data_IF_947457922280
#
_entry.id   IF_947457922280
#
_cell.length_a   1.000
_cell.length_b   1.000
_cell.length_c   1.000
_cell.angle_alpha   90.00
_cell.angle_beta   90.00
_cell.angle_gamma   90.00
#
_symmetry.space_group_name_H-M   'P 1'
#
loop_
_entity.id
_entity.type
_entity.pdbx_description
1 polymer ?
#
# COMPACT_ATOMS: atom_id res chain seq x y z
N UNK A 1 -42.09 1.73 23.47
CA UNK A 1 -41.33 2.41 23.21
C UNK A 1 -40.36 2.20 24.41
N UNK A 2 -38.66 2.33 24.01
CA UNK A 2 -37.31 1.86 25.51
C UNK A 2 -36.80 0.55 25.54
N UNK A 3 -36.39 0.20 24.86
CA UNK A 3 -35.18 -0.89 24.63
C UNK A 3 -33.79 -0.41 24.93
N UNK A 4 -33.67 0.79 25.12
CA UNK A 4 -32.54 2.28 24.75
C UNK A 4 -31.60 1.79 25.94
N UNK A 5 -31.30 0.80 27.09
CA UNK A 5 -30.69 0.71 28.17
C UNK A 5 -29.37 -0.30 28.09
N UNK A 6 -29.88 -0.86 27.66
CA UNK A 6 -28.61 -2.11 28.10
C UNK A 6 -27.54 -2.34 27.22
N UNK A 7 -27.10 -1.73 25.86
CA UNK A 7 -26.33 -1.63 24.98
C UNK A 7 -25.56 -0.35 25.41
N UNK A 8 -26.70 1.07 25.98
CA UNK A 8 -25.55 1.87 26.42
C UNK A 8 -24.49 1.49 27.31
N UNK A 9 -25.20 1.23 28.93
CA UNK A 9 -24.35 0.09 29.51
C UNK A 9 -23.47 -0.63 29.38
N UNK A 10 -23.74 -1.57 28.26
CA UNK A 10 -22.09 -2.28 28.04
C UNK A 10 -21.30 -1.40 27.69
N UNK A 11 -21.95 -0.78 26.44
CA UNK A 11 -20.54 0.41 26.12
C UNK A 11 -20.13 1.60 27.38
N UNK A 12 -20.46 1.52 28.08
CA UNK A 12 -19.88 2.35 29.28
C UNK A 12 -18.89 1.78 30.15
N UNK A 13 -19.21 0.19 30.67
CA UNK A 13 -18.58 -0.78 31.10
C UNK A 13 -17.30 -0.85 30.26
N UNK A 14 -17.53 -1.31 29.24
CA UNK A 14 -16.18 -1.33 28.10
C UNK A 14 -15.50 -0.33 28.49
N UNK A 15 -15.78 1.39 28.19
CA UNK A 15 -15.25 2.21 28.49
C UNK A 15 -14.06 2.38 29.39
N UNK A 16 -15.09 2.01 30.62
CA UNK A 16 -14.50 2.19 31.71
C UNK A 16 -13.46 1.07 32.16
N UNK A 17 -12.89 -0.22 31.71
CA UNK A 17 -12.77 -1.15 31.76
C UNK A 17 -10.94 -0.71 30.67
N UNK A 18 -11.24 -0.08 29.66
CA UNK A 18 -10.49 -0.12 28.78
C UNK A 18 -9.71 1.52 29.55
N UNK A 19 -10.26 2.61 30.45
CA UNK A 19 -9.57 3.19 31.17
C UNK A 19 -8.59 2.82 32.31
N UNK A 20 -9.39 1.90 33.13
CA UNK A 20 -8.79 1.12 34.06
C UNK A 20 -7.13 0.73 33.61
N UNK A 21 -7.31 -0.27 32.40
CA UNK A 21 -6.13 -0.86 31.80
C UNK A 21 -5.14 -0.06 31.29
N UNK A 22 -5.73 1.65 30.56
CA UNK A 22 -4.71 2.63 30.55
C UNK A 22 -4.36 2.94 31.81
N UNK A 23 -4.75 3.82 32.77
CA UNK A 23 -4.28 3.48 34.00
C UNK A 23 -3.13 2.76 34.52
N UNK A 24 -3.33 1.13 34.72
CA UNK A 24 -2.49 0.12 35.09
C UNK A 24 -1.09 0.15 34.11
N UNK A 25 -1.26 0.28 32.78
CA UNK A 25 -0.45 0.05 32.14
C UNK A 25 0.40 1.40 31.96
N UNK A 26 -0.39 3.08 32.97
CA UNK A 26 0.80 3.89 33.25
C UNK A 26 0.97 4.69 31.66
N UNK A 27 0.02 4.16 30.93
CA UNK A 27 0.44 4.42 29.43
C UNK A 27 -0.04 6.45 29.06
N UNK A 28 -0.87 6.85 29.88
CA UNK A 28 -1.14 8.43 29.77
C UNK A 28 0.12 8.96 30.43
N UNK A 29 0.93 8.73 31.32
CA UNK A 29 2.16 9.08 31.85
C UNK A 29 3.44 9.03 30.58
N UNK A 30 3.90 8.43 30.00
CA UNK A 30 4.74 7.77 29.01
C UNK A 30 3.91 8.70 27.92
N UNK A 31 2.52 8.97 27.42
CA UNK A 31 2.33 9.71 26.21
C UNK A 31 2.91 11.07 26.61
N UNK A 32 2.53 11.67 27.84
CA UNK A 32 3.01 12.79 28.45
C UNK A 32 4.55 13.05 28.56
N UNK A 33 5.45 12.09 28.99
CA UNK A 33 6.89 12.31 29.05
C UNK A 33 7.48 12.25 27.34
N UNK A 34 6.83 11.11 26.22
CA UNK A 34 7.39 11.50 25.31
C UNK A 34 7.08 12.91 24.72
N UNK A 35 5.50 13.70 24.86
CA UNK A 35 5.46 14.80 24.50
C UNK A 35 5.87 16.15 24.82
N UNK A 36 6.53 16.47 26.16
CA UNK A 36 7.56 16.89 27.18
C UNK A 36 9.27 16.83 26.40
N UNK A 37 9.08 15.06 26.10
CA UNK A 37 10.49 15.40 25.37
C UNK A 37 10.99 15.81 23.86
N UNK A 38 9.66 15.92 23.12
CA UNK A 38 9.38 16.59 22.00
C UNK A 38 9.83 18.30 21.99
N UNK A 39 9.79 18.76 23.16
CA UNK A 39 9.33 20.14 23.43
C UNK A 39 10.78 20.76 23.41
N UNK A 40 11.69 19.77 23.25
CA UNK A 40 13.29 20.55 23.95
C UNK A 40 13.54 21.06 22.67
N UNK A 41 14.26 22.76 22.94
CA UNK A 41 14.29 23.53 21.79
C UNK A 41 15.50 22.95 20.70
N UNK A 42 15.40 23.26 19.31
CA UNK A 42 15.95 22.77 18.31
C UNK A 42 17.44 23.80 18.29
N UNK A 43 18.07 22.98 18.89
CA UNK A 43 19.70 24.05 18.55
C UNK A 43 19.95 24.69 17.40
N UNK A 44 19.96 25.84 17.50
CA UNK A 44 20.05 26.67 15.85
C UNK A 44 22.03 27.06 15.34
N UNK A 45 21.80 25.54 14.04
CA UNK A 45 22.64 24.89 13.67
C UNK A 45 23.44 26.08 13.00
N UNK A 46 24.87 26.48 13.46
CA UNK A 46 25.72 27.65 12.60
C UNK A 46 25.71 27.33 11.36
N UNK A 47 25.74 28.37 10.20
CA UNK A 47 26.25 28.33 9.34
C UNK A 47 27.56 27.76 9.11
N UNK A 48 27.76 26.72 8.19
CA UNK A 48 29.59 26.37 7.50
C UNK A 48 29.87 27.45 6.81
N UNK A 49 31.28 28.19 7.35
CA UNK A 49 32.35 28.89 6.64
C UNK A 49 32.68 28.03 5.53
N UNK A 50 32.81 28.83 4.38
CA UNK A 50 33.91 28.68 2.93
C UNK A 50 34.64 27.60 3.24
N UNK A 51 35.26 26.42 2.67
CA UNK A 51 36.47 25.91 2.84
C UNK A 51 36.89 25.91 2.02
N UNK A 52 38.62 27.07 2.16
CA UNK A 52 39.65 27.25 1.16
C UNK A 52 40.17 25.64 0.49
N UNK A 53 40.54 25.27 -0.76
CA UNK A 53 40.32 24.25 -1.17
C UNK A 53 41.92 24.23 -1.69
N UNK A 54 42.72 23.59 -0.33
CA UNK A 54 43.67 22.84 0.21
C UNK A 54 44.03 22.27 1.16
N UNK A 55 43.82 21.31 1.55
CA UNK A 55 44.69 20.58 2.36
C UNK A 55 44.15 18.96 2.29
N UNK A 56 45.41 17.74 1.63
CA UNK A 56 45.20 16.74 1.87
C UNK A 56 44.90 15.65 3.55
N UNK A 57 44.30 16.32 4.05
CA UNK A 57 43.75 16.14 5.42
C UNK A 57 42.94 14.79 5.66
N UNK A 58 43.41 13.52 5.95
CA UNK A 58 42.53 12.12 6.20
C UNK A 58 41.14 12.91 6.60
N UNK A 59 40.24 11.95 6.47
CA UNK A 59 38.85 12.39 6.87
C UNK A 59 38.93 11.92 8.38
N UNK A 60 38.35 13.20 9.30
CA UNK A 60 38.53 13.63 10.69
C UNK A 60 37.84 13.00 10.86
N UNK A 61 37.85 11.78 11.38
CA UNK A 61 36.93 10.50 12.09
C UNK A 61 36.65 11.33 13.82
N UNK A 62 35.35 10.83 14.11
CA UNK A 62 35.30 11.76 15.90
C UNK A 62 36.04 10.94 16.60
N UNK A 63 36.77 11.18 17.47
CA UNK A 63 37.73 9.95 18.13
C UNK A 63 37.19 9.05 19.22
N UNK A 64 35.86 9.24 19.58
CA UNK A 64 35.27 8.04 19.50
C UNK A 64 35.19 6.99 18.70
N UNK A 65 35.31 7.45 17.16
CA UNK A 65 35.53 5.58 16.48
C UNK A 65 37.05 5.01 16.41
N UNK A 66 38.07 6.42 16.65
CA UNK A 66 39.12 5.64 16.50
C UNK A 66 39.41 4.91 17.50
N UNK A 67 38.99 4.95 18.51
CA UNK A 67 39.69 4.19 19.56
C UNK A 67 38.91 2.83 19.73
N UNK A 68 37.86 2.25 18.74
CA UNK A 68 37.48 0.78 18.58
C UNK A 68 38.24 0.02 17.75
N UNK A 69 38.44 -0.99 18.33
CA UNK A 69 39.39 -2.52 17.44
C UNK A 69 38.49 -2.31 16.66
N UNK A 70 39.39 -2.43 15.26
CA UNK A 70 39.02 -2.79 14.02
C UNK A 70 37.82 -3.87 13.89
N UNK A 71 36.36 -3.36 13.27
CA UNK A 71 34.98 -4.22 13.31
C UNK A 71 35.66 -5.48 12.23
N UNK A 72 35.58 -6.58 12.65
CA UNK A 72 35.54 -7.52 11.24
C UNK A 72 34.77 -7.53 10.45
N UNK A 73 35.26 -7.75 9.22
CA UNK A 73 33.99 -7.65 8.03
C UNK A 73 33.42 -8.15 7.97
N UNK A 74 32.08 -7.42 8.35
CA UNK A 74 31.03 -8.29 8.94
C UNK A 74 29.67 -8.71 7.08
N UNK A 75 31.08 -8.13 6.02
CA UNK A 75 30.32 -8.30 4.73
C UNK A 75 30.25 -9.68 3.94
N UNK A 76 31.01 -10.55 4.41
CA UNK A 76 30.96 -11.87 3.73
C UNK A 76 29.78 -12.96 4.27
N UNK A 77 29.33 -12.69 5.27
CA UNK A 77 27.93 -13.48 5.77
C UNK A 77 26.56 -12.70 6.03
N UNK A 78 26.63 -11.78 5.34
CA UNK A 78 24.58 -11.66 5.22
C UNK A 78 24.68 -12.35 3.78
N UNK A 79 24.47 -13.83 3.65
CA UNK A 79 23.76 -14.33 2.81
C UNK A 79 22.17 -13.36 3.00
N UNK A 80 21.88 -12.69 2.13
CA UNK A 80 20.98 -11.85 1.52
C UNK A 80 19.78 -13.18 1.76
N UNK A 81 18.73 -13.11 3.07
CA UNK A 81 17.86 -13.65 3.47
C UNK A 81 17.22 -14.07 2.13
N UNK A 82 17.53 -15.39 1.56
CA UNK A 82 16.63 -15.78 0.14
C UNK A 82 15.31 -15.06 0.79
N UNK A 83 15.09 -14.38 0.11
CA UNK A 83 13.09 -13.72 0.22
C UNK A 83 12.44 -15.04 0.20
N UNK A 84 11.91 -15.06 1.38
CA UNK A 84 11.12 -16.71 1.60
C UNK A 84 10.39 -16.48 0.25
N UNK A 85 10.07 -17.21 -0.42
CA UNK A 85 9.03 -17.38 -1.63
C UNK A 85 8.03 -16.98 -0.76
N UNK A 86 6.99 -15.89 -1.26
CA UNK A 86 5.66 -14.94 -1.34
C UNK A 86 5.03 -16.23 -0.75
N UNK A 87 4.65 -16.41 0.61
CA UNK A 87 4.00 -17.53 1.04
C UNK A 87 2.48 -17.40 0.11
N UNK A 88 2.58 -18.39 -0.72
CA UNK A 88 0.87 -18.90 -1.70
C UNK A 88 0.20 -19.06 -0.74
N UNK A 89 -0.13 -17.68 -0.41
CA UNK A 89 -1.41 -17.42 0.46
C UNK A 89 -2.38 -18.18 -0.05
N UNK A 90 -3.12 -19.08 0.69
CA UNK A 90 -3.51 -20.03 0.12
C UNK A 90 -5.13 -19.77 -0.12
N UNK A 91 -5.28 -19.03 -1.99
CA UNK A 91 -6.12 -18.69 -2.85
C UNK A 91 -7.41 -19.27 -2.11
N UNK A 92 -8.39 -18.45 -1.17
CA UNK A 92 -9.86 -18.82 -0.84
C UNK A 92 -10.66 -19.30 -2.48
N UNK A 93 -11.26 -20.50 -2.30
CA UNK A 93 -11.50 -21.02 -3.64
C UNK A 93 -12.86 -20.01 -4.51
N UNK A 94 -13.15 -19.06 -3.23
CA UNK A 94 -14.00 -18.13 -3.90
C UNK A 94 -13.74 -16.79 -4.47
N UNK A 95 -11.96 -17.25 -4.56
CA UNK A 95 -11.03 -16.40 -4.80
C UNK A 95 -10.95 -16.77 -7.03
N UNK A 96 -10.43 -18.29 -6.43
CA UNK A 96 -10.55 -19.05 -7.62
C UNK A 96 -11.14 -19.10 -8.61
N UNK A 97 -12.24 -18.60 -7.91
CA UNK A 97 -13.50 -18.53 -9.56
C UNK A 97 -13.26 -17.37 -10.02
N UNK A 98 -13.63 -16.18 -9.22
CA UNK A 98 -13.34 -15.13 -10.17
C UNK A 98 -11.76 -15.18 -10.96
N UNK A 99 -10.64 -15.35 -10.21
CA UNK A 99 -9.79 -15.45 -11.22
C UNK A 99 -9.87 -16.26 -12.52
N UNK A 100 -10.42 -17.58 -12.60
CA UNK A 100 -10.09 -18.33 -13.77
C UNK A 100 -11.27 -17.51 -14.58
N UNK A 101 -12.20 -16.88 -14.07
CA UNK A 101 -13.32 -16.46 -15.37
C UNK A 101 -12.44 -15.39 -16.00
N UNK A 102 -11.41 -14.04 -15.09
CA UNK A 102 -10.69 -12.95 -15.57
C UNK A 102 -10.02 -13.80 -16.55
N UNK A 103 -9.38 -14.64 -16.45
CA UNK A 103 -8.11 -15.17 -17.17
C UNK A 103 -8.85 -15.60 -18.83
N UNK A 104 -9.95 -16.64 -18.19
CA UNK A 104 -10.60 -16.86 -19.71
C UNK A 104 -11.20 -15.75 -20.67
N UNK A 105 -11.66 -14.58 -19.99
CA UNK A 105 -11.90 -13.39 -20.48
C UNK A 105 -10.90 -12.98 -21.38
N UNK A 106 -9.63 -12.89 -20.50
CA UNK A 106 -8.29 -12.28 -21.26
C UNK A 106 -7.24 -13.44 -22.38
N UNK A 107 -7.91 -14.36 -22.47
CA UNK A 107 -7.71 -15.06 -23.32
C UNK A 107 -8.79 -15.07 -24.70
N UNK A 108 -10.02 -14.64 -24.51
CA UNK A 108 -10.99 -14.72 -25.25
C UNK A 108 -10.85 -13.06 -26.04
N UNK A 109 -10.04 -12.13 -25.06
CA UNK A 109 -9.64 -10.43 -25.95
C UNK A 109 -8.88 -10.95 -26.78
N UNK A 110 -8.24 -11.52 -26.70
CA UNK A 110 -7.20 -11.90 -28.12
C UNK A 110 -5.78 -10.64 -27.78
N UNK A 111 -5.37 -10.59 -28.70
CA UNK A 111 -4.06 -10.02 -28.67
C UNK A 111 -3.97 -8.37 -29.31
N UNK A 112 -5.28 -8.24 -29.99
CA UNK A 112 -5.27 -6.64 -30.37
C UNK A 112 -4.91 -5.33 -29.63
N UNK A 113 -5.42 -6.25 -28.28
CA UNK A 113 -4.99 -4.79 -27.03
C UNK A 113 -4.39 -5.27 -26.12
N UNK A 114 -3.53 -4.88 -25.29
CA UNK A 114 -2.61 -5.06 -24.15
C UNK A 114 -3.57 -5.25 -23.18
N UNK A 115 -3.64 -6.53 -22.53
CA UNK A 115 -4.42 -7.17 -21.41
C UNK A 115 -3.74 -7.32 -19.85
N UNK A 116 -4.20 -7.20 -19.05
CA UNK A 116 -3.58 -7.73 -17.97
C UNK A 116 -5.16 -8.33 -16.55
N UNK A 117 -4.58 -9.27 -15.81
CA UNK A 117 -5.17 -9.26 -14.90
C UNK A 117 -4.65 -9.63 -13.65
N UNK A 118 -5.88 -8.22 -12.68
CA UNK A 118 -5.34 -8.50 -11.36
C UNK A 118 -6.19 -8.61 -10.39
N UNK A 119 -5.94 -9.61 -9.81
CA UNK A 119 -7.11 -10.06 -7.85
C UNK A 119 -6.71 -8.74 -7.60
N UNK A 120 -8.06 -8.41 -6.96
CA UNK A 120 -8.05 -7.40 -6.04
C UNK A 120 -7.85 -7.81 -4.57
N UNK A 121 -6.68 -7.01 -4.42
CA UNK A 121 -6.04 -7.11 -2.75
C UNK A 121 -7.00 -6.79 -1.65
N UNK A 122 -6.35 -7.03 -0.82
CA UNK A 122 -7.35 -6.41 0.70
C UNK A 122 -6.84 -5.13 0.83
N UNK A 123 -6.49 -4.39 0.40
CA UNK A 123 -5.91 -3.07 0.43
C UNK A 123 -6.26 -2.21 -0.64
N UNK A 124 -7.55 -1.59 -0.65
CA UNK A 124 -7.96 -1.20 -2.05
C UNK A 124 -7.33 0.34 -2.31
N UNK A 125 -6.42 0.92 -1.53
CA UNK A 125 -5.98 2.03 -1.69
C UNK A 125 -5.27 2.37 -2.64
N UNK A 126 -4.56 1.64 -3.16
CA UNK A 126 -3.87 1.97 -4.60
C UNK A 126 -3.62 0.77 -5.56
N UNK A 127 -3.64 0.64 -6.81
CA UNK A 127 -4.12 -0.19 -7.93
C UNK A 127 -2.45 0.13 -8.49
N UNK A 128 -1.42 -1.67 -8.19
CA UNK A 128 -0.35 -1.67 -9.07
C UNK A 128 -0.85 -2.21 -10.14
N UNK A 129 -0.44 -1.93 -11.00
CA UNK A 129 -0.12 -2.03 -12.68
C UNK A 129 0.80 -3.19 -12.70
N UNK A 130 1.15 -4.22 -13.27
CA UNK A 130 2.20 -5.19 -13.44
C UNK A 130 3.34 -4.34 -14.37
N UNK A 131 4.75 -4.61 -13.29
CA UNK A 131 5.97 -3.49 -13.40
C UNK A 131 6.48 -3.61 -15.31
N UNK A 132 6.17 -4.77 -15.69
CA UNK A 132 6.69 -5.35 -17.52
C UNK A 132 5.41 -4.17 -18.29
N UNK A 133 4.40 -4.64 -17.89
CA UNK A 133 3.23 -4.40 -18.73
C UNK A 133 3.02 -2.45 -18.65
N UNK A 134 3.89 -2.11 -17.05
CA UNK A 134 3.51 -0.84 -17.21
C UNK A 134 4.74 -0.14 -17.92
N UNK A 135 6.15 -0.77 -18.53
CA UNK A 135 7.44 -0.25 -18.91
C UNK A 135 6.73 -0.56 -20.24
N UNK A 136 6.10 -1.40 -20.96
CA UNK A 136 6.11 -1.84 -21.93
C UNK A 136 5.27 -1.09 -22.87
N UNK A 137 3.94 -0.16 -22.46
CA UNK A 137 2.41 0.07 -23.07
C UNK A 137 2.06 1.70 -22.44
N UNK A 138 2.98 1.77 -21.12
CA UNK A 138 2.43 3.28 -20.52
C UNK A 138 3.83 4.37 -20.71
N UNK A 139 3.25 5.44 -20.32
CA UNK A 139 4.00 6.37 -20.38
C UNK A 139 5.02 6.27 -19.48
N UNK A 140 6.42 7.04 -19.49
CA UNK A 140 7.23 7.18 -18.39
C UNK A 140 7.06 8.38 -17.59
N UNK A 141 6.03 9.01 -17.49
CA UNK A 141 5.59 10.80 -16.87
C UNK A 141 4.06 10.08 -16.29
N UNK A 142 3.97 11.25 -15.08
CA UNK A 142 2.60 11.04 -14.58
C UNK A 142 1.74 11.73 -15.45
N UNK A 143 0.55 10.77 -15.86
CA UNK A 143 -0.53 10.74 -16.35
C UNK A 143 -1.85 10.72 -15.73
N UNK A 144 -3.17 11.87 -16.17
CA UNK A 144 -4.10 11.25 -16.25
C UNK A 144 -4.73 9.90 -17.05
N UNK A 145 -5.28 8.78 -16.47
CA UNK A 145 -6.05 8.13 -16.98
C UNK A 145 -7.06 7.93 -17.07
N UNK A 146 -8.06 7.38 -17.68
CA UNK A 146 -9.81 6.77 -17.74
C UNK A 146 -9.71 5.81 -17.93
N UNK A 147 -10.49 5.13 -16.57
CA UNK A 147 -11.20 4.00 -16.32
C UNK A 147 -12.51 3.70 -17.03
N UNK A 148 -12.80 3.10 -17.77
CA UNK A 148 -14.18 2.86 -18.47
C UNK A 148 -14.53 1.17 -17.86
N UNK A 149 -15.79 1.37 -17.17
CA UNK A 149 -16.14 0.36 -16.55
C UNK A 149 -17.52 -0.64 -17.68
N UNK A 150 -17.83 -1.61 -17.26
CA UNK A 150 -18.93 -2.45 -18.07
C UNK A 150 -20.41 -1.39 -18.18
N UNK A 151 -20.73 -0.61 -17.64
CA UNK A 151 -21.47 0.28 -17.98
C UNK A 151 -21.42 1.67 -18.74
N UNK A 152 -20.22 0.95 -19.10
CA UNK A 152 -19.40 2.77 -19.46
C UNK A 152 -19.13 3.92 -19.10
N UNK A 153 -19.29 4.17 -17.89
CA UNK A 153 -18.96 4.90 -16.92
C UNK A 153 -17.43 5.41 -17.11
N UNK A 154 -17.07 6.23 -17.18
CA UNK A 154 -16.01 7.26 -16.95
C UNK A 154 -14.98 7.71 -16.05
N UNK A 155 -14.06 6.87 -15.09
CA UNK A 155 -13.30 7.17 -14.16
C UNK A 155 -11.94 7.73 -14.34
N UNK A 156 -11.78 8.79 -14.12
CA UNK A 156 -10.22 9.81 -13.60
C UNK A 156 -9.21 9.13 -12.62
N UNK A 157 -8.34 8.69 -13.46
CA UNK A 157 -7.71 8.04 -12.31
C UNK A 157 -6.03 8.84 -12.45
N UNK A 158 -5.01 8.92 -11.28
CA UNK A 158 -3.36 9.22 -11.54
C UNK A 158 -3.13 8.00 -11.61
N UNK A 159 -2.39 8.02 -12.57
CA UNK A 159 -0.84 7.16 -12.79
C UNK A 159 0.03 7.58 -12.44
N UNK A 160 0.95 6.66 -11.73
CA UNK A 160 2.01 7.44 -10.93
C UNK A 160 3.29 5.97 -11.67
N UNK A 161 4.15 6.26 -12.68
CA UNK A 161 4.98 5.77 -13.22
C UNK A 161 6.12 5.07 -12.30
N UNK A 162 6.10 5.92 -11.56
CA UNK A 162 7.79 5.51 -10.32
C UNK A 162 7.08 4.07 -9.38
N UNK A 163 5.61 4.14 -9.03
CA UNK A 163 5.39 2.97 -8.47
C UNK A 163 4.71 2.34 -9.25
N UNK A 164 4.61 2.23 -10.30
CA UNK A 164 3.33 1.66 -11.25
C UNK A 164 2.21 1.53 -10.82
N UNK A 165 1.49 2.83 -10.08
CA UNK A 165 0.41 2.64 -10.04
C UNK A 165 -0.88 3.61 -10.02
N UNK A 166 -2.05 3.16 -9.91
CA UNK A 166 -3.35 4.23 -10.25
C UNK A 166 -3.34 4.68 -8.14
N UNK A 167 -3.41 6.00 -8.17
CA UNK A 167 -3.75 6.12 -6.94
C UNK A 167 -4.77 7.74 -6.71
N UNK A 168 -4.85 8.51 -7.06
CA UNK A 168 -5.91 8.95 -7.31
C UNK A 168 -6.70 8.68 -7.90
N UNK A 169 -8.29 8.75 -7.51
CA UNK A 169 -9.40 8.41 -8.67
C UNK A 169 -9.77 7.28 -8.24
N UNK A 170 -8.44 5.66 -7.99
CA UNK A 170 -8.63 5.11 -7.68
C UNK A 170 -9.62 4.15 -6.87
N UNK A 171 -9.31 5.10 -5.55
CA UNK A 171 -10.49 4.46 -4.55
C UNK A 171 -11.61 4.86 -4.64
N UNK A 172 -12.36 6.41 -5.44
CA UNK A 172 -13.98 6.44 -5.98
C UNK A 172 -14.14 5.26 -7.04
N UNK A 173 -13.52 4.94 -8.02
CA UNK A 173 -13.83 3.93 -9.06
C UNK A 173 -14.20 2.40 -8.01
N UNK A 174 -13.37 2.08 -6.75
CA UNK A 174 -13.29 1.30 -5.94
C UNK A 174 -14.81 0.79 -5.52
N UNK A 175 -15.34 2.13 -4.73
CA UNK A 175 -16.05 2.53 -3.69
C UNK A 175 -17.20 2.49 -5.19
N UNK A 176 -17.33 3.04 -6.20
CA UNK A 176 -18.80 3.07 -7.07
C UNK A 176 -18.84 1.80 -7.69
N UNK A 177 -17.88 0.70 -7.99
CA UNK A 177 -17.78 -0.20 -8.20
C UNK A 177 -17.99 -1.60 -7.14
N UNK A 178 -18.11 -0.85 -6.04
CA UNK A 178 -18.23 -1.91 -4.68
C UNK A 178 -17.29 -2.94 -4.60
N UNK A 179 -16.03 -2.65 -5.34
CA UNK A 179 -14.96 -4.04 -5.02
C UNK A 179 -14.53 -4.11 -3.73
N UNK A 180 -14.61 -5.46 -3.64
CA UNK A 180 -14.30 -6.17 -2.33
C UNK A 180 -12.70 -7.38 -2.82
N UNK A 181 -12.28 -7.77 -1.79
CA UNK A 181 -11.37 -8.76 -1.52
C UNK A 181 -11.86 -9.92 -1.98
N UNK A 182 -11.02 -10.37 -2.89
CA UNK A 182 -11.38 -11.43 -3.98
C UNK A 182 -12.27 -11.36 -5.12
N UNK A 183 -12.64 -10.54 -5.41
CA UNK A 183 -12.86 -9.80 -6.68
C UNK A 183 -11.59 -9.75 -7.55
N UNK A 184 -11.99 -9.92 -9.10
CA UNK A 184 -10.61 -9.94 -9.91
C UNK A 184 -11.18 -8.79 -11.19
N UNK A 185 -9.80 -7.79 -11.62
CA UNK A 185 -10.29 -7.31 -12.62
C UNK A 185 -9.69 -7.65 -13.80
N UNK A 186 -10.21 -7.52 -15.07
CA UNK A 186 -9.18 -7.56 -16.38
C UNK A 186 -9.16 -6.22 -16.84
N UNK A 187 -8.06 -5.76 -17.18
CA UNK A 187 -7.49 -4.52 -17.39
C UNK A 187 -7.16 -4.38 -19.51
N UNK A 188 -7.89 -3.58 -20.06
CA UNK A 188 -7.76 -3.90 -21.24
C UNK A 188 -7.08 -2.59 -21.78
N UNK A 189 -5.87 -2.16 -22.28
CA UNK A 189 -5.41 -0.81 -22.81
C UNK A 189 -5.91 -0.56 -24.44
N UNK A 190 -6.74 0.29 -24.43
CA UNK A 190 -7.79 0.60 -25.55
C UNK A 190 -6.90 1.68 -25.98
N UNK A 191 -6.85 2.93 -25.30
CA UNK A 191 -5.69 3.78 -25.98
C UNK A 191 -4.76 4.20 -24.62
N UNK A 192 -3.60 4.73 -25.12
CA UNK A 192 -2.30 5.06 -24.60
C UNK A 192 -2.93 5.52 -23.12
N UNK A 193 -4.39 6.53 -22.75
CA UNK A 193 -4.47 7.28 -21.72
C UNK A 193 -6.05 6.19 -21.01
N UNK A 194 -6.62 5.30 -21.67
CA UNK A 194 -7.77 4.58 -21.52
C UNK A 194 -7.71 3.16 -21.38
N UNK A 195 -8.48 2.72 -20.01
CA UNK A 195 -8.00 1.19 -20.05
C UNK A 195 -9.94 0.58 -19.75
N UNK A 196 -10.07 0.11 -20.64
CA UNK A 196 -11.67 -0.61 -20.39
C UNK A 196 -11.30 -1.92 -19.19
N UNK A 197 -12.26 -2.02 -18.45
CA UNK A 197 -12.30 -2.66 -16.98
C UNK A 197 -13.15 -3.50 -17.22
N UNK A 198 -12.97 -4.59 -17.00
CA UNK A 198 -14.01 -6.13 -16.64
C UNK A 198 -14.08 -6.64 -15.43
N UNK A 199 -14.83 -6.73 -14.12
CA UNK A 199 -15.22 -7.23 -13.00
C UNK A 199 -15.93 -8.36 -12.90
N UNK A 200 -15.22 -8.95 -12.03
CA UNK A 200 -15.63 -10.81 -11.95
C UNK A 200 -15.61 -10.34 -10.73
N UNK A 201 -16.87 -10.46 -10.08
CA UNK A 201 -17.24 -10.97 -8.19
C UNK A 201 -16.38 -12.62 -7.44
N UNK A 202 -16.14 -12.47 -6.87
CA UNK A 202 -16.17 -13.68 -5.82
C UNK A 202 -17.39 -14.16 -5.51
N UNK A 203 -17.62 -15.61 -5.71
CA UNK A 203 -19.21 -16.46 -5.32
C UNK A 203 -19.25 -16.15 -4.25
N UNK A 204 -18.85 -16.28 -3.30
CA UNK A 204 -19.19 -16.59 -1.83
C UNK A 204 -19.62 -14.58 -0.97
N UNK A 205 -20.26 -14.05 -1.52
CA UNK A 205 -20.79 -13.00 -1.55
C UNK A 205 -22.49 -12.67 -1.88
N UNK A 206 -23.00 -13.83 -2.52
CA UNK A 206 -24.29 -13.48 -2.69
C UNK A 206 -24.75 -14.73 -2.54
N UNK A 207 -24.02 -15.32 -2.03
CA UNK A 207 -24.67 -16.74 -1.02
C UNK A 207 -25.18 -16.33 0.44
N UNK A 208 -24.86 -15.59 0.98
CA UNK A 208 -25.26 -15.08 1.95
C UNK A 208 -26.82 -14.27 2.48
N UNK A 209 -27.69 -14.02 1.22
CA UNK A 209 -28.92 -13.58 1.08
C UNK A 209 -30.15 -14.45 0.72
N UNK A 210 -30.05 -15.56 1.16
CA UNK A 210 -31.55 -15.96 0.92
C UNK A 210 -31.90 -16.65 2.48
#
# INVERSE_FOLDING_TARGET
>A
MAEANSYEEQRRRQVEENKRKLEELRLHHLSAAVREAAVKPRLKRKAPKPRDAADDAPPRRSGRIATLPEQPDYRDNVKLGTRKPWQQKEVKPDHAYAIAKAEELQDELGSDYPTFVKPMPQSLTSLHIPAQFSMEHLPDHGMRMVLVDEEEEEFKVRYRPHSSSLVAGWSEFAVDNELVEGDCLVFQLIKRALFKVYIFRASSYYENDH
#
